data_IF_526758762049
#
_entry.id   IF_526758762049
#
_cell.length_a   1.000
_cell.length_b   1.000
_cell.length_c   1.000
_cell.angle_alpha   90.00
_cell.angle_beta   90.00
_cell.angle_gamma   90.00
#
_symmetry.space_group_name_H-M   'P 1'
#
loop_
_entity.id
_entity.type
_entity.pdbx_description
1 polymer ?
#
# COMPACT_ATOMS: atom_id res chain seq x y z
N UNK A 1 48.36 -27.31 54.11
CA UNK A 1 47.28 -27.83 53.00
C UNK A 1 45.83 -27.32 52.94
N UNK A 2 45.91 -25.89 52.46
CA UNK A 2 45.11 -26.49 51.12
C UNK A 2 43.35 -25.45 51.19
N UNK A 3 42.95 -24.71 50.92
CA UNK A 3 41.39 -24.38 50.52
C UNK A 3 40.84 -23.06 50.12
N UNK A 4 41.58 -22.23 49.66
CA UNK A 4 40.98 -21.09 48.97
C UNK A 4 40.07 -20.46 49.23
N UNK A 5 40.45 -19.20 49.63
CA UNK A 5 39.67 -17.77 49.23
C UNK A 5 38.83 -17.74 47.67
N UNK A 6 37.56 -17.66 48.00
CA UNK A 6 36.93 -16.89 46.70
C UNK A 6 36.69 -15.81 46.82
N UNK A 7 37.59 -14.47 46.12
CA UNK A 7 37.30 -13.64 45.78
C UNK A 7 35.82 -13.75 44.90
N UNK A 8 35.24 -12.23 44.76
CA UNK A 8 34.37 -12.15 44.01
C UNK A 8 34.86 -11.44 43.26
N UNK A 9 35.00 -12.12 41.51
CA UNK A 9 35.31 -11.23 40.64
C UNK A 9 34.14 -10.60 40.30
N UNK A 10 34.12 -9.28 40.21
CA UNK A 10 33.11 -8.50 39.60
C UNK A 10 32.95 -8.98 38.42
N UNK A 11 31.75 -9.34 37.50
CA UNK A 11 31.69 -10.28 36.33
C UNK A 11 31.69 -8.44 35.49
N UNK A 12 32.89 -8.36 34.81
CA UNK A 12 32.75 -7.27 33.68
C UNK A 12 31.24 -7.20 32.70
N UNK A 13 30.75 -6.75 32.82
CA UNK A 13 29.70 -6.24 31.93
C UNK A 13 29.93 -6.59 30.54
N UNK A 14 28.60 -7.52 29.97
CA UNK A 14 28.58 -7.82 28.76
C UNK A 14 28.62 -6.60 27.83
N UNK A 15 30.07 -6.81 26.38
CA UNK A 15 30.12 -5.90 25.59
C UNK A 15 28.98 -5.71 25.46
N UNK A 16 28.52 -3.97 25.06
CA UNK A 16 27.40 -4.10 24.64
C UNK A 16 27.03 -4.66 23.12
N UNK A 17 25.95 -5.03 22.44
CA UNK A 17 25.97 -5.42 21.26
C UNK A 17 25.94 -4.74 20.31
N UNK A 18 26.82 -5.35 19.20
CA UNK A 18 27.52 -4.38 18.15
C UNK A 18 26.44 -3.52 17.89
N UNK A 19 27.02 -2.15 17.63
CA UNK A 19 25.42 -1.22 17.17
C UNK A 19 25.21 -1.77 15.69
N UNK A 20 23.70 -1.78 15.67
CA UNK A 20 23.82 -2.33 14.23
C UNK A 20 24.36 -0.97 13.35
N UNK A 21 24.55 -1.50 12.11
CA UNK A 21 24.78 -0.67 11.05
C UNK A 21 23.44 0.24 10.38
N UNK A 22 22.46 -0.12 11.26
CA UNK A 22 21.36 0.31 10.49
C UNK A 22 20.77 1.45 11.29
N UNK A 23 20.31 3.15 11.06
CA UNK A 23 20.01 3.74 11.59
C UNK A 23 18.63 3.94 11.00
N UNK A 24 17.59 3.89 11.83
CA UNK A 24 16.03 4.42 12.29
C UNK A 24 16.22 5.42 10.99
N UNK A 25 15.13 4.96 9.93
CA UNK A 25 14.41 6.64 9.01
C UNK A 25 13.12 6.89 9.69
N UNK A 26 12.84 8.07 10.37
CA UNK A 26 11.43 8.97 10.32
C UNK A 26 10.74 8.72 8.86
N UNK A 27 9.72 8.19 8.81
CA UNK A 27 8.82 8.70 7.27
C UNK A 27 8.13 9.69 7.83
N UNK A 28 7.94 10.72 6.81
CA UNK A 28 6.78 12.19 6.93
C UNK A 28 6.92 12.19 5.68
N UNK A 29 5.40 13.16 5.23
CA UNK A 29 5.40 13.63 4.25
C UNK A 29 5.38 15.51 4.25
N UNK A 30 5.42 16.01 3.17
CA UNK A 30 5.86 17.31 2.81
C UNK A 30 5.06 17.98 1.42
N UNK A 31 4.32 18.40 1.66
CA UNK A 31 3.79 19.24 0.41
C UNK A 31 4.48 20.65 0.03
N UNK A 32 5.00 21.11 -0.81
CA UNK A 32 5.52 22.28 -1.95
C UNK A 32 4.66 22.99 -1.76
N UNK A 33 3.27 22.75 -1.96
CA UNK A 33 2.43 23.65 -1.50
C UNK A 33 2.22 25.17 -0.32
N UNK A 34 2.19 24.01 0.60
CA UNK A 34 2.80 24.56 1.91
C UNK A 34 4.06 24.25 2.55
N UNK A 35 4.92 24.49 2.36
CA UNK A 35 6.58 23.54 2.25
C UNK A 35 7.05 24.51 4.68
N UNK A 36 5.90 24.83 4.86
CA UNK A 36 6.11 25.01 6.04
C UNK A 36 5.51 23.53 6.83
N UNK A 37 4.98 22.85 6.85
CA UNK A 37 3.92 21.82 7.00
C UNK A 37 4.67 20.51 6.96
N UNK A 38 5.73 19.91 7.62
CA UNK A 38 5.99 18.30 7.56
C UNK A 38 5.00 17.98 8.45
N UNK A 39 4.30 16.71 7.92
CA UNK A 39 3.60 15.95 8.74
C UNK A 39 3.88 14.44 8.51
N UNK A 40 3.52 13.59 9.60
CA UNK A 40 3.55 12.17 10.23
C UNK A 40 2.46 11.48 9.01
N UNK A 41 2.68 10.51 8.74
CA UNK A 41 2.16 9.69 7.59
C UNK A 41 0.43 9.48 8.46
N UNK A 42 -0.85 9.55 7.23
CA UNK A 42 -2.00 8.97 7.17
C UNK A 42 -2.49 10.43 8.05
N UNK A 43 -1.92 11.58 7.62
CA UNK A 43 -2.75 12.86 8.43
C UNK A 43 -3.11 12.83 9.93
N UNK A 44 -1.72 12.02 10.96
CA UNK A 44 -1.28 12.49 11.87
C UNK A 44 -1.22 13.69 12.53
N UNK A 45 -1.14 14.78 11.50
CA UNK A 45 -0.91 16.31 11.97
C UNK A 45 0.79 16.57 12.03
N UNK A 46 1.08 17.65 12.38
CA UNK A 46 2.87 18.13 12.27
C UNK A 46 4.22 16.94 13.04
N UNK A 47 4.99 16.87 11.85
CA UNK A 47 6.26 16.33 12.42
C UNK A 47 7.29 17.50 12.62
N UNK A 48 8.04 16.95 13.65
CA UNK A 48 9.50 17.63 14.04
C UNK A 48 10.41 16.81 14.02
N UNK A 49 10.78 15.53 13.33
CA UNK A 49 11.59 14.54 13.86
C UNK A 49 13.07 15.06 13.72
N UNK A 50 13.84 13.94 14.44
CA UNK A 50 15.38 14.21 14.34
C UNK A 50 16.09 13.21 14.01
N UNK A 51 17.00 13.56 13.14
CA UNK A 51 18.04 12.23 12.67
C UNK A 51 17.66 12.15 11.22
N UNK A 52 17.58 10.95 10.71
CA UNK A 52 17.31 10.03 9.31
C UNK A 52 16.08 10.93 8.72
N UNK A 53 15.59 11.26 7.58
CA UNK A 53 14.20 11.34 7.13
C UNK A 53 14.03 10.80 5.83
N UNK A 54 12.94 10.23 5.77
CA UNK A 54 12.57 9.81 4.30
C UNK A 54 10.78 10.68 4.21
N UNK A 55 11.04 11.35 3.04
CA UNK A 55 9.90 12.14 3.21
C UNK A 55 9.36 11.99 1.68
N UNK A 56 7.40 11.72 1.66
CA UNK A 56 6.79 11.71 0.41
C UNK A 56 6.72 13.43 0.18
N UNK A 57 7.41 13.42 -1.25
CA UNK A 57 7.29 15.23 -1.53
C UNK A 57 5.69 15.23 -2.61
N UNK A 58 5.34 15.91 -2.29
CA UNK A 58 3.97 16.13 -3.08
C UNK A 58 4.14 17.43 -3.88
N UNK A 59 2.82 18.04 -4.18
CA UNK A 59 2.53 18.93 -5.07
C UNK A 59 0.71 19.50 -5.26
N UNK A 60 0.59 20.13 -4.24
CA UNK A 60 -1.24 19.90 -4.00
C UNK A 60 -1.28 19.14 -4.13
N UNK A 61 -1.06 18.01 -3.42
CA UNK A 61 -1.70 17.06 -3.06
C UNK A 61 -1.27 15.81 -4.04
N UNK A 62 -0.60 15.98 -4.95
CA UNK A 62 -0.02 15.28 -5.87
C UNK A 62 0.97 14.80 -5.03
N UNK A 63 1.64 13.37 -5.47
CA UNK A 63 2.61 12.41 -5.06
C UNK A 63 3.92 12.96 -6.27
N UNK A 64 5.31 13.59 -5.87
CA UNK A 64 6.26 13.45 -6.79
C UNK A 64 7.26 12.03 -6.23
N UNK A 65 7.40 12.03 -5.74
CA UNK A 65 8.10 11.03 -4.63
C UNK A 65 8.86 10.89 -3.67
N UNK A 66 9.97 10.01 -2.93
CA UNK A 66 10.27 10.07 -1.77
C UNK A 66 12.05 10.74 -2.29
N UNK A 67 12.05 11.61 -1.01
CA UNK A 67 13.52 12.26 -0.72
C UNK A 67 13.61 11.78 0.62
N UNK A 68 15.13 11.92 0.78
CA UNK A 68 16.11 12.37 2.30
C UNK A 68 16.40 13.38 2.62
N UNK A 69 16.19 13.43 3.85
CA UNK A 69 17.34 14.36 4.53
C UNK A 69 17.72 14.22 6.14
N UNK A 70 18.32 14.87 6.52
CA UNK A 70 18.69 15.18 7.81
C UNK A 70 17.54 16.10 8.55
N UNK A 71 16.89 15.44 9.99
CA UNK A 71 16.45 16.42 10.65
C UNK A 71 17.03 16.91 11.66
N UNK A 72 16.92 18.19 12.32
CA UNK A 72 17.13 18.60 13.74
C UNK A 72 16.18 19.30 15.25
N UNK A 73 16.83 18.38 15.84
CA UNK A 73 16.23 19.10 16.66
C UNK A 73 15.49 20.23 17.26
N UNK A 74 14.40 20.60 17.03
CA UNK A 74 14.20 21.98 17.19
C UNK A 74 13.75 22.72 15.88
N UNK A 75 14.69 22.02 15.07
CA UNK A 75 14.29 23.12 13.95
C UNK A 75 13.19 22.57 12.47
N UNK A 76 12.30 22.40 12.10
CA UNK A 76 11.37 21.49 11.43
C UNK A 76 11.24 22.41 10.39
N UNK A 77 11.47 23.66 10.40
CA UNK A 77 11.43 24.82 9.28
C UNK A 77 12.74 24.89 8.28
N UNK A 78 14.22 24.77 9.18
CA UNK A 78 15.10 23.88 8.37
C UNK A 78 15.21 22.39 7.45
N UNK A 79 14.50 21.29 8.38
CA UNK A 79 14.19 20.35 7.75
C UNK A 79 13.04 20.29 6.70
N UNK A 80 12.37 20.67 6.34
CA UNK A 80 11.42 21.68 5.08
C UNK A 80 11.89 22.17 4.51
N UNK A 81 12.88 23.16 4.49
CA UNK A 81 13.61 23.38 3.49
C UNK A 81 14.64 22.80 2.90
N UNK A 82 15.48 21.71 3.38
CA UNK A 82 15.92 20.59 3.33
C UNK A 82 14.99 19.74 2.40
N UNK A 83 14.10 19.27 3.16
CA UNK A 83 13.17 18.32 1.86
C UNK A 83 13.19 19.20 0.44
N UNK A 84 12.40 19.97 0.46
CA UNK A 84 12.17 21.28 -0.44
C UNK A 84 13.38 21.20 -1.75
N UNK A 85 14.66 21.47 -1.22
CA UNK A 85 15.65 21.69 -2.02
C UNK A 85 16.39 20.35 -2.66
N UNK A 86 16.03 19.09 -1.81
CA UNK A 86 16.22 17.84 -2.33
C UNK A 86 15.08 17.36 -3.48
N UNK A 87 13.94 17.75 -3.03
CA UNK A 87 12.47 17.72 -4.40
C UNK A 87 12.91 18.27 -5.56
N UNK A 88 13.27 19.60 -5.44
CA UNK A 88 13.98 20.08 -6.36
C UNK A 88 14.92 19.49 -7.81
N UNK A 89 16.32 19.46 -6.37
CA UNK A 89 17.70 18.02 -7.59
C UNK A 89 16.89 17.22 -8.12
N UNK A 90 16.58 16.59 -7.22
CA UNK A 90 16.04 15.04 -7.59
C UNK A 90 14.63 14.48 -8.43
N UNK A 91 13.50 15.56 -8.26
CA UNK A 91 12.71 14.87 -9.02
C UNK A 91 12.14 16.58 -9.88
N UNK A 92 12.86 17.38 -9.85
CA UNK A 92 13.07 18.16 -10.78
C UNK A 92 11.38 18.89 -10.24
N UNK A 93 11.09 19.15 -9.18
CA UNK A 93 9.69 19.72 -8.52
C UNK A 93 10.29 21.64 -8.82
N UNK A 94 9.20 22.39 -8.95
CA UNK A 94 9.18 23.90 -9.14
C UNK A 94 10.26 24.08 -7.46
N UNK A 95 11.13 24.85 -7.71
CA UNK A 95 11.72 25.78 -6.53
C UNK A 95 11.09 26.55 -6.18
N UNK A 96 10.77 26.25 -4.60
CA UNK A 96 9.89 26.85 -3.73
C UNK A 96 10.37 27.99 -3.14
N UNK A 97 9.96 29.45 -3.52
CA UNK A 97 10.69 30.65 -3.24
C UNK A 97 10.66 31.01 -1.35
N UNK A 98 11.93 31.55 -1.28
CA UNK A 98 12.17 31.47 -0.27
C UNK A 98 10.67 32.05 0.30
N UNK A 99 10.28 31.80 1.70
CA UNK A 99 8.90 32.07 2.08
C UNK A 99 9.44 34.17 2.28
N UNK A 100 8.86 34.91 1.99
CA UNK A 100 9.10 35.83 2.80
C UNK A 100 9.00 36.09 4.12
N UNK A 101 9.90 36.39 4.25
CA UNK A 101 9.93 36.66 6.29
C UNK A 101 8.46 37.87 6.65
N UNK A 102 8.09 37.64 7.47
CA UNK A 102 6.34 38.09 7.68
C UNK A 102 6.59 39.85 7.45
N UNK A 103 5.77 40.37 6.44
CA UNK A 103 5.22 42.14 6.06
C UNK A 103 5.27 42.19 7.68
N UNK A 104 5.68 43.41 7.89
CA UNK A 104 5.36 44.66 8.75
C UNK A 104 4.38 45.26 8.31
N UNK A 105 3.28 45.82 9.15
CA UNK A 105 2.15 46.31 9.01
C UNK A 105 2.06 47.26 7.99
N UNK A 106 0.77 48.04 7.31
CA UNK A 106 1.07 48.27 5.73
C UNK A 106 1.05 50.01 5.83
N UNK A 107 1.43 50.33 4.82
CA UNK A 107 1.13 51.60 3.90
C UNK A 107 0.69 51.38 2.61
N UNK A 108 -0.52 51.99 2.52
CA UNK A 108 -1.30 52.59 1.53
C UNK A 108 -0.92 53.84 0.91
N UNK A 109 -2.01 53.89 -0.62
CA UNK A 109 -1.61 52.86 -2.34
C UNK A 109 -1.20 53.60 -2.99
N UNK A 110 -0.95 53.11 -4.40
CA UNK A 110 -0.40 53.72 -5.62
C UNK A 110 -0.62 52.52 -6.76
N UNK A 111 -1.52 52.75 -8.10
CA UNK A 111 -1.40 52.29 -9.08
C UNK A 111 -1.09 53.69 -9.77
N UNK A 112 -1.30 53.14 -11.11
CA UNK A 112 -1.91 52.13 -12.34
C UNK A 112 -0.86 51.63 -13.36
N UNK A 113 -0.97 50.70 -13.49
CA UNK A 113 -1.20 50.18 -15.21
C UNK A 113 -0.22 49.63 -15.76
N UNK A 114 0.21 48.27 -16.44
CA UNK A 114 -0.57 47.36 -17.38
C UNK A 114 1.12 47.14 -18.33
N UNK A 115 0.42 46.04 -19.41
CA UNK A 115 -0.38 44.89 -19.51
C UNK A 115 0.24 43.32 -20.08
N UNK A 116 -0.28 42.45 -20.07
CA UNK A 116 -0.48 41.29 -20.56
C UNK A 116 0.79 39.93 -20.74
N UNK A 117 0.50 38.84 -20.50
CA UNK A 117 1.18 37.78 -20.54
C UNK A 117 0.18 36.74 -20.09
N UNK A 118 -0.38 35.69 -21.22
CA UNK A 118 -1.90 35.24 -21.57
C UNK A 118 -1.45 33.90 -20.53
N UNK A 119 -2.64 33.85 -19.56
CA UNK A 119 -2.51 32.72 -18.67
C UNK A 119 -2.73 31.34 -19.39
N UNK A 120 -2.06 30.37 -19.43
CA UNK A 120 -2.91 28.97 -19.12
C UNK A 120 -3.26 28.60 -18.45
N UNK A 121 -4.51 28.64 -18.48
CA UNK A 121 -5.72 28.05 -17.38
C UNK A 121 -5.72 26.54 -17.38
N UNK A 122 -4.42 25.84 -16.28
CA UNK A 122 -4.04 24.95 -15.83
C UNK A 122 -5.68 24.89 -14.54
N UNK A 123 -6.59 23.89 -15.01
CA UNK A 123 -8.14 23.84 -14.81
C UNK A 123 -7.59 22.90 -13.19
N UNK A 124 -8.19 23.84 -12.62
CA UNK A 124 -8.37 23.01 -10.97
C UNK A 124 -9.18 21.78 -11.12
N UNK A 125 -8.76 20.67 -10.06
CA UNK A 125 -9.61 19.27 -10.30
C UNK A 125 -11.29 19.88 -9.52
N UNK A 126 -11.67 19.49 -10.68
CA UNK A 126 -13.23 19.60 -10.66
C UNK A 126 -13.51 18.33 -9.33
N UNK A 127 -13.95 19.31 -8.37
CA UNK A 127 -14.11 18.61 -6.97
C UNK A 127 -14.47 16.76 -6.67
N UNK A 128 -13.48 15.91 -6.82
CA UNK A 128 -14.01 14.87 -6.78
C UNK A 128 -15.42 14.24 -6.32
N UNK A 129 -16.72 14.08 -7.12
CA UNK A 129 -17.61 13.20 -6.52
C UNK A 129 -17.60 11.72 -6.62
N UNK A 130 -18.39 11.38 -5.21
CA UNK A 130 -18.73 9.68 -5.52
C UNK A 130 -19.91 9.47 -6.62
N UNK A 131 -19.43 8.66 -7.15
CA UNK A 131 -20.42 8.16 -8.14
C UNK A 131 -21.35 7.95 -7.64
N UNK A 132 -22.97 8.03 -7.64
CA UNK A 132 -24.39 8.09 -7.36
C UNK A 132 -24.59 7.33 -5.84
N UNK A 133 -24.31 5.95 -5.87
CA UNK A 133 -24.70 5.20 -4.58
C UNK A 133 -23.11 4.87 -3.65
N UNK A 134 -22.17 5.57 -3.71
CA UNK A 134 -21.13 5.46 -2.36
C UNK A 134 -20.19 4.71 -2.16
N UNK A 135 -19.47 4.75 -1.54
CA UNK A 135 -18.36 3.82 -1.55
C UNK A 135 -18.35 3.05 -0.13
N UNK A 136 -18.43 1.40 -0.59
CA UNK A 136 -18.01 0.58 1.34
C UNK A 136 -16.32 0.33 1.36
N UNK A 137 -15.48 0.63 2.60
CA UNK A 137 -14.70 0.43 2.58
C UNK A 137 -14.48 -0.49 3.30
N UNK A 138 -13.42 -1.77 3.59
CA UNK A 138 -13.45 -3.38 3.65
C UNK A 138 -12.14 -3.13 4.21
N UNK A 139 -12.54 -3.21 5.72
CA UNK A 139 -10.62 -3.49 6.80
C UNK A 139 -10.91 -5.38 6.87
N UNK A 140 -9.86 -6.04 6.51
CA UNK A 140 -10.43 -7.65 7.72
C UNK A 140 -8.81 -7.38 8.19
N UNK A 141 -9.10 -7.66 9.34
CA UNK A 141 -8.44 -7.83 10.72
C UNK A 141 -7.79 -9.68 11.03
N UNK A 142 -7.13 -9.90 11.98
CA UNK A 142 -7.30 -11.08 12.48
C UNK A 142 -6.14 -10.76 13.74
N UNK A 143 -6.96 -10.68 15.19
CA UNK A 143 -5.92 -10.56 16.22
C UNK A 143 -4.79 -9.81 16.16
N UNK A 144 -5.44 -8.21 15.81
CA UNK A 144 -4.17 -7.24 15.85
C UNK A 144 -4.70 -5.85 16.20
N UNK A 145 -5.05 -5.79 17.50
CA UNK A 145 -6.63 -4.65 17.50
C UNK A 145 -5.47 -3.43 17.53
N UNK A 146 -4.48 -3.03 17.92
CA UNK A 146 -3.00 -2.03 18.08
C UNK A 146 -2.99 -1.34 16.70
N UNK A 147 -2.69 -2.28 15.70
CA UNK A 147 -2.32 -1.50 14.38
C UNK A 147 -3.34 -1.11 13.85
N UNK A 148 -4.50 -2.02 13.89
CA UNK A 148 -6.35 -2.29 13.88
C UNK A 148 -6.75 -0.25 14.21
N UNK A 149 -6.44 -0.24 15.05
CA UNK A 149 -7.18 1.03 16.07
C UNK A 149 -6.68 1.90 14.72
N UNK A 150 -5.27 2.21 15.11
CA UNK A 150 -4.29 3.35 13.50
C UNK A 150 -4.87 3.28 12.40
N UNK A 151 -5.03 1.89 11.63
CA UNK A 151 -5.77 2.08 10.64
C UNK A 151 -7.00 2.31 10.33
N UNK A 152 -8.47 2.42 11.35
CA UNK A 152 -9.63 3.05 11.56
C UNK A 152 -9.58 4.27 11.56
N UNK A 153 -8.80 4.76 12.41
CA UNK A 153 -8.41 6.21 12.39
C UNK A 153 -8.31 6.75 11.35
N UNK A 154 -7.73 6.35 10.66
CA UNK A 154 -6.86 7.22 9.31
C UNK A 154 -8.41 7.04 8.13
N UNK A 155 -8.64 6.31 8.23
CA UNK A 155 -10.02 5.44 7.21
C UNK A 155 -11.31 6.59 7.66
N UNK A 156 -11.11 6.61 8.94
CA UNK A 156 -12.34 7.86 9.31
C UNK A 156 -12.00 8.81 8.87
N UNK A 157 -11.17 9.43 8.56
CA UNK A 157 -10.19 10.75 8.54
C UNK A 157 -10.84 10.98 6.96
N UNK A 158 -10.51 9.85 5.99
CA UNK A 158 -10.32 9.73 4.70
C UNK A 158 -11.62 9.64 4.12
N UNK A 159 -12.76 9.07 4.88
CA UNK A 159 -14.29 9.10 4.64
C UNK A 159 -14.90 10.39 5.16
N UNK A 160 -14.50 10.87 6.31
CA UNK A 160 -15.06 12.46 6.57
C UNK A 160 -14.38 13.22 5.81
N UNK A 161 -13.07 13.41 5.23
CA UNK A 161 -12.73 14.01 4.30
C UNK A 161 -13.58 13.99 2.29
N UNK A 162 -13.82 12.55 2.56
CA UNK A 162 -14.89 12.70 0.72
C UNK A 162 -16.07 12.81 0.90
N UNK A 163 -16.85 12.84 2.77
CA UNK A 163 -18.04 13.47 2.67
C UNK A 163 -18.51 14.88 2.96
N UNK A 164 -17.17 15.60 3.16
CA UNK A 164 -17.20 17.24 3.40
C UNK A 164 -17.01 17.90 2.20
N UNK A 165 -16.32 16.70 1.12
CA UNK A 165 -16.40 17.04 -0.49
C UNK A 165 -17.33 17.91 -0.92
N UNK A 166 -18.05 16.89 -0.39
CA UNK A 166 -19.77 17.83 -1.82
C UNK A 166 -20.87 16.71 -1.29
N UNK A 167 -22.06 17.13 -1.11
CA UNK A 167 -23.12 15.85 -1.28
C UNK A 167 -23.26 15.16 -2.53
N UNK A 168 -22.71 13.42 -2.27
CA UNK A 168 -23.08 12.76 -3.35
C UNK A 168 -22.20 11.46 -2.57
N UNK A 169 -21.32 11.10 -1.95
CA UNK A 169 -20.83 10.35 -1.31
C UNK A 169 -20.96 9.59 0.31
N UNK A 170 -21.71 8.91 0.43
CA UNK A 170 -21.84 8.24 1.30
C UNK A 170 -21.02 6.93 1.56
N UNK A 171 -19.81 6.88 2.36
CA UNK A 171 -19.11 6.03 2.73
C UNK A 171 -19.26 5.65 4.08
N UNK A 172 -19.17 4.06 3.88
CA UNK A 172 -19.44 3.06 5.00
C UNK A 172 -18.52 2.25 5.13
N UNK A 173 -17.76 2.24 7.15
CA UNK A 173 -16.57 1.66 7.26
C UNK A 173 -17.21 -0.07 7.69
N UNK A 174 -17.07 -1.04 7.05
CA UNK A 174 -16.93 -2.46 6.98
C UNK A 174 -15.47 -2.74 7.50
N UNK A 175 -15.98 -3.35 9.13
CA UNK A 175 -14.28 -4.41 9.88
C UNK A 175 -15.00 -5.70 9.83
N UNK A 176 -13.70 -6.09 8.81
CA UNK A 176 -14.12 -8.16 9.26
C UNK A 176 -13.10 -8.41 9.92
N UNK A 177 -13.70 -9.06 10.81
CA UNK A 177 -12.83 -9.87 12.17
C UNK A 177 -12.82 -11.29 11.67
N UNK A 178 -11.74 -11.96 11.41
CA UNK A 178 -11.47 -13.14 10.56
C UNK A 178 -11.15 -14.14 11.28
N UNK A 179 -11.62 -15.13 12.01
CA UNK A 179 -11.35 -16.13 12.96
C UNK A 179 -10.87 -15.73 14.12
N UNK A 180 -11.60 -14.68 14.71
CA UNK A 180 -11.27 -14.22 16.24
C UNK A 180 -10.87 -15.01 16.68
N UNK A 181 -9.92 -14.98 17.71
CA UNK A 181 -9.18 -15.93 18.73
C UNK A 181 -10.19 -15.48 19.90
N UNK A 182 -10.87 -14.67 20.22
CA UNK A 182 -11.63 -13.94 21.25
C UNK A 182 -12.41 -12.84 20.54
N UNK A 183 -12.66 -11.87 21.80
CA UNK A 183 -13.61 -10.45 21.58
C UNK A 183 -12.82 -9.91 21.61
N UNK A 184 -11.55 -9.41 21.52
CA UNK A 184 -10.91 -7.90 21.59
C UNK A 184 -11.33 -7.11 20.67
N UNK A 185 -10.85 -7.62 19.36
CA UNK A 185 -11.20 -6.75 17.84
C UNK A 185 -12.75 -6.24 18.11
N UNK A 186 -13.76 -6.86 18.64
CA UNK A 186 -15.12 -6.14 18.62
C UNK A 186 -15.85 -5.06 19.72
N UNK A 187 -14.62 -5.84 20.57
CA UNK A 187 -14.81 -4.94 22.19
C UNK A 187 -14.12 -3.63 21.90
N UNK A 188 -13.51 -3.40 21.30
CA UNK A 188 -12.23 -2.08 20.08
C UNK A 188 -13.50 -1.25 19.45
N UNK A 189 -13.92 -2.10 18.49
CA UNK A 189 -15.16 -1.15 17.87
C UNK A 189 -16.27 -0.86 18.54
N UNK A 190 -16.75 -1.43 19.53
CA UNK A 190 -17.63 -1.45 20.17
C UNK A 190 -17.76 -0.25 21.31
N UNK A 191 -16.68 -0.19 21.87
CA UNK A 191 -15.82 0.96 22.61
C UNK A 191 -15.50 2.50 22.32
N UNK A 192 -14.62 2.16 20.99
CA UNK A 192 -13.67 3.47 20.37
C UNK A 192 -14.72 4.12 19.02
N UNK A 193 -15.48 3.09 18.49
CA UNK A 193 -16.02 3.61 17.04
C UNK A 193 -17.51 2.98 17.14
N UNK A 194 -18.43 3.67 18.14
CA UNK A 194 -19.51 3.31 18.23
C UNK A 194 -20.71 4.04 17.14
N UNK A 195 -21.30 3.50 16.29
CA UNK A 195 -21.57 3.78 15.25
C UNK A 195 -20.86 4.42 13.76
N UNK A 196 -20.13 4.05 14.21
CA UNK A 196 -19.15 4.80 13.09
C UNK A 196 -18.49 3.62 12.39
N UNK A 197 -18.57 2.47 12.76
CA UNK A 197 -18.20 0.94 11.82
C UNK A 197 -19.04 -0.22 11.89
N UNK A 198 -19.18 -0.65 11.23
CA UNK A 198 -20.06 -1.57 10.84
C UNK A 198 -19.27 -3.24 11.11
N UNK A 199 -19.24 -3.60 12.91
CA UNK A 199 -18.79 -4.84 12.66
C UNK A 199 -18.66 -6.25 12.00
N UNK A 200 -18.45 -7.11 11.62
CA UNK A 200 -18.89 -8.28 10.83
C UNK A 200 -17.81 -9.73 11.49
N UNK A 201 -18.49 -10.63 11.44
CA UNK A 201 -17.31 -11.59 12.16
C UNK A 201 -17.20 -12.56 10.67
N UNK A 202 -16.08 -13.33 10.24
CA UNK A 202 -15.90 -14.05 9.33
C UNK A 202 -15.25 -15.06 10.27
N UNK A 203 -16.08 -16.60 10.52
CA UNK A 203 -15.72 -17.70 11.62
C UNK A 203 -14.49 -18.64 11.13
N UNK A 204 -14.50 -18.34 9.25
CA UNK A 204 -13.64 -19.37 8.59
C UNK A 204 -12.02 -18.47 8.54
N UNK A 205 -11.10 -19.20 8.96
CA UNK A 205 -9.95 -18.19 8.16
C UNK A 205 -9.28 -18.26 7.03
N UNK A 206 -9.04 -17.29 6.47
CA UNK A 206 -8.64 -16.98 4.87
C UNK A 206 -9.11 -15.05 4.59
N UNK A 207 -8.11 -14.66 4.27
CA UNK A 207 -8.57 -13.20 3.58
C UNK A 207 -9.40 -13.38 2.36
N UNK A 208 -8.98 -14.08 1.74
CA UNK A 208 -10.39 -13.45 0.60
C UNK A 208 -11.67 -14.04 1.11
N UNK A 209 -12.01 -15.51 2.20
CA UNK A 209 -13.28 -15.05 2.91
C UNK A 209 -13.73 -14.29 3.46
N UNK A 210 -12.88 -13.51 4.47
CA UNK A 210 -12.69 -11.98 4.70
C UNK A 210 -13.43 -11.08 4.19
N UNK A 211 -12.69 -10.99 2.75
CA UNK A 211 -12.62 -9.79 2.21
C UNK A 211 -13.94 -10.56 1.38
N UNK A 212 -14.58 -11.25 0.76
CA UNK A 212 -15.84 -12.05 0.21
C UNK A 212 -16.78 -11.75 1.66
N UNK A 213 -17.17 -11.43 2.46
CA UNK A 213 -17.53 -10.99 3.75
C UNK A 213 -18.27 -9.74 3.75
N UNK A 214 -16.97 -9.13 4.19
CA UNK A 214 -17.26 -7.35 3.76
C UNK A 214 -17.98 -7.30 2.12
N UNK A 215 -17.36 -8.03 1.17
CA UNK A 215 -18.15 -7.25 0.09
C UNK A 215 -19.30 -8.19 -0.33
N UNK A 216 -19.95 -8.97 0.58
CA UNK A 216 -21.60 -9.49 0.71
C UNK A 216 -22.08 -7.91 1.57
N UNK A 217 -21.73 -7.83 2.15
CA UNK A 217 -21.99 -7.08 2.99
C UNK A 217 -22.31 -5.36 2.45
N UNK A 218 -21.53 -4.89 1.95
CA UNK A 218 -21.38 -3.93 1.31
C UNK A 218 -22.12 -3.07 0.11
N UNK A 219 -22.88 -1.92 0.56
CA UNK A 219 -23.61 -1.37 -0.02
C UNK A 219 -23.54 -0.06 -1.11
N UNK A 220 -22.31 0.42 -0.74
CA UNK A 220 -21.38 1.03 -2.00
C UNK A 220 -21.43 0.65 -3.26
N UNK A 221 -22.02 1.61 -4.53
CA UNK A 221 -21.44 1.32 -5.55
C UNK A 221 -19.76 0.97 -5.86
N UNK A 222 -19.23 1.46 -5.17
CA UNK A 222 -17.75 1.30 -4.99
C UNK A 222 -16.97 0.25 -4.06
N UNK A 223 -16.16 -0.63 -4.10
CA UNK A 223 -15.79 -1.44 -2.75
C UNK A 223 -14.44 -0.85 -2.76
N UNK A 224 -13.84 -0.17 -1.62
CA UNK A 224 -12.29 -0.32 -1.40
C UNK A 224 -11.73 -1.38 -0.48
N UNK A 225 -10.61 -1.55 -0.43
CA UNK A 225 -10.31 -2.76 0.37
C UNK A 225 -8.74 -1.94 0.88
N UNK A 226 -8.39 -2.01 2.21
CA UNK A 226 -7.38 -2.08 2.91
C UNK A 226 -7.15 -3.03 3.81
N UNK A 227 -6.15 -2.91 4.23
CA UNK A 227 -5.12 -3.76 5.70
C UNK A 227 -4.99 -3.30 6.50
N UNK A 228 -5.24 -4.06 7.75
CA UNK A 228 -5.30 -3.64 9.06
C UNK A 228 -3.85 -2.84 10.18
N UNK A 229 -3.05 -2.88 8.93
CA UNK A 229 -1.19 -2.56 9.44
C UNK A 229 -0.93 -1.17 8.41
N UNK A 230 -2.43 -0.78 7.31
CA UNK A 230 -2.03 0.12 6.67
C UNK A 230 -2.82 1.62 7.39
N UNK A 231 -2.55 2.96 7.07
CA UNK A 231 -2.93 4.48 6.80
C UNK A 231 -3.55 5.07 6.06
N UNK A 232 -4.71 5.25 6.15
CA UNK A 232 -5.39 5.96 4.83
C UNK A 232 -4.79 6.85 4.92
N UNK A 233 -4.33 7.66 3.07
CA UNK A 233 -4.20 9.30 3.27
C UNK A 233 -5.13 9.95 3.49
N UNK A 234 -5.96 11.81 3.84
CA UNK A 234 -6.97 11.99 3.73
C UNK A 234 -7.59 12.04 2.30
N UNK A 235 -7.18 12.02 1.61
CA UNK A 235 -7.52 12.26 0.17
C UNK A 235 -7.83 10.94 -0.96
N UNK A 236 -7.02 9.64 -0.13
CA UNK A 236 -7.47 8.30 -0.51
C UNK A 236 -8.99 7.72 -1.36
N UNK A 237 -9.50 8.34 -0.62
CA UNK A 237 -11.06 7.67 -1.12
C UNK A 237 -11.51 8.93 -2.46
N UNK A 238 -10.99 9.90 -2.45
CA UNK A 238 -11.47 10.92 -3.22
C UNK A 238 -10.81 10.68 -4.31
N UNK A 239 -9.72 10.32 -4.73
CA UNK A 239 -8.70 9.97 -5.77
C UNK A 239 -9.68 8.70 -6.05
N UNK A 240 -9.81 7.30 -5.70
CA UNK A 240 -10.63 6.55 -6.10
C UNK A 240 -11.51 6.99 -6.66
N UNK A 241 -12.88 7.33 -6.05
CA UNK A 241 -13.65 8.09 -6.76
C UNK A 241 -13.67 8.72 -8.09
N UNK A 242 -12.30 9.49 -7.78
CA UNK A 242 -12.32 10.27 -9.33
C UNK A 242 -11.75 9.22 -10.17
N UNK A 243 -10.97 8.37 -9.78
CA UNK A 243 -10.67 7.58 -11.26
C UNK A 243 -11.97 6.49 -12.13
N UNK A 244 -12.57 6.48 -10.75
CA UNK A 244 -14.01 5.95 -11.35
C UNK A 244 -14.85 6.73 -12.24
N UNK A 245 -14.50 7.84 -11.83
CA UNK A 245 -15.62 8.84 -12.78
C UNK A 245 -15.29 9.27 -13.88
N UNK A 246 -13.72 9.06 -13.90
CA UNK A 246 -12.86 10.03 -15.34
C UNK A 246 -13.50 8.87 -16.06
N UNK A 247 -13.50 7.40 -16.25
CA UNK A 247 -13.73 6.40 -17.05
C UNK A 247 -14.66 5.56 -16.70
N UNK A 248 -15.85 5.02 -17.59
CA UNK A 248 -16.35 3.91 -17.16
C UNK A 248 -16.16 2.75 -17.26
N UNK A 249 -15.22 2.26 -18.06
CA UNK A 249 -14.50 1.10 -18.37
C UNK A 249 -13.52 0.57 -17.39
N UNK A 250 -13.08 1.89 -15.86
CA UNK A 250 -12.48 1.11 -15.03
C UNK A 250 -13.25 0.28 -13.98
N UNK A 251 -12.71 -0.83 -13.86
CA UNK A 251 -13.29 -2.05 -13.27
C UNK A 251 -12.61 -1.86 -11.59
N UNK A 252 -11.16 -1.58 -12.00
CA UNK A 252 -10.36 -1.82 -10.33
C UNK A 252 -9.81 -0.36 -10.56
N UNK A 253 -9.42 0.27 -9.30
CA UNK A 253 -8.73 1.13 -9.25
C UNK A 253 -7.61 0.46 -8.00
N UNK A 254 -6.18 0.88 -8.18
CA UNK A 254 -5.30 0.94 -7.13
C UNK A 254 -4.72 1.89 -6.97
N UNK A 255 -3.54 2.33 -5.65
CA UNK A 255 -3.21 3.19 -5.31
C UNK A 255 -1.52 3.46 -5.03
N UNK A 256 -0.76 4.26 -4.68
CA UNK A 256 0.31 4.16 -4.52
C UNK A 256 0.30 3.66 -2.89
N UNK A 257 1.75 2.42 -2.38
CA UNK A 257 1.94 2.34 -1.20
C UNK A 257 3.02 2.55 -0.95
N UNK A 258 3.02 3.17 -0.07
CA UNK A 258 4.48 3.84 0.56
C UNK A 258 4.59 3.40 2.07
N UNK A 259 5.81 3.19 2.59
CA UNK A 259 6.44 2.61 3.85
C UNK A 259 5.94 3.82 4.83
N UNK A 260 4.90 3.61 5.97
CA UNK A 260 4.70 4.25 7.01
C UNK A 260 5.71 4.60 8.17
N UNK A 261 6.90 3.81 8.38
CA UNK A 261 8.12 3.46 8.95
C UNK A 261 9.08 2.90 8.75
N UNK A 262 10.41 2.84 8.84
CA UNK A 262 11.64 2.44 8.73
C UNK A 262 12.76 2.56 9.31
N UNK A 263 11.92 1.86 10.43
CA UNK A 263 12.62 2.19 12.31
C UNK A 263 13.45 0.76 11.89
N UNK A 264 13.61 -0.17 10.98
CA UNK A 264 14.19 -2.06 11.41
C UNK A 264 14.64 -1.87 10.20
N UNK A 265 15.76 -2.66 10.26
CA UNK A 265 16.95 -3.25 9.09
C UNK A 265 15.91 -3.93 8.22
N UNK A 266 14.85 -5.01 8.53
CA UNK A 266 13.79 -5.33 7.53
C UNK A 266 13.03 -4.70 6.72
N UNK A 267 12.31 -3.80 7.64
CA UNK A 267 11.52 -2.64 6.88
C UNK A 267 12.65 -1.94 5.46
N UNK A 268 13.40 -1.50 5.95
CA UNK A 268 14.38 -0.80 4.98
C UNK A 268 14.42 -1.90 3.89
N UNK A 269 15.35 -2.74 4.40
CA UNK A 269 15.46 -4.30 3.38
C UNK A 269 14.07 -4.54 2.18
N UNK A 270 12.96 -4.31 2.68
CA UNK A 270 11.86 -4.59 1.92
C UNK A 270 11.47 -3.57 1.10
N UNK A 271 11.72 -2.58 1.60
CA UNK A 271 11.63 -1.39 0.43
C UNK A 271 12.45 -1.49 -0.83
N UNK A 272 13.97 -1.93 -0.11
CA UNK A 272 14.73 -2.54 -1.31
C UNK A 272 14.51 -3.66 -2.60
N UNK A 273 13.53 -4.14 -2.13
CA UNK A 273 13.57 -5.44 -2.41
C UNK A 273 11.89 -5.44 -3.29
N UNK A 274 10.85 -4.83 -2.69
CA UNK A 274 9.75 -4.72 -3.38
C UNK A 274 9.55 -3.20 -4.19
N UNK A 275 10.46 -2.34 -3.94
CA UNK A 275 10.41 -1.28 -4.17
C UNK A 275 8.68 -0.30 -4.66
N UNK A 276 9.12 1.11 -4.60
CA UNK A 276 7.76 1.62 -5.77
C UNK A 276 7.90 1.39 -7.29
N UNK A 277 8.19 0.33 -7.65
CA UNK A 277 8.47 -0.05 -8.99
C UNK A 277 6.85 0.36 -9.84
N UNK A 278 5.85 0.95 -9.35
CA UNK A 278 4.58 1.18 -10.19
C UNK A 278 4.95 2.60 -10.54
N UNK A 279 5.92 3.60 -9.80
CA UNK A 279 5.98 4.66 -10.16
C UNK A 279 4.93 5.89 -9.54
N UNK A 280 5.36 6.97 -9.86
CA UNK A 280 4.48 8.18 -9.63
C UNK A 280 3.86 9.03 -10.54
N UNK A 281 3.49 8.00 -11.34
CA UNK A 281 2.69 8.57 -12.36
C UNK A 281 0.96 7.28 -12.80
N UNK A 282 0.35 8.06 -13.28
CA UNK A 282 -1.24 7.73 -13.77
C UNK A 282 -1.22 6.26 -14.71
N UNK A 283 -1.22 5.26 -14.64
CA UNK A 283 -1.22 4.57 -15.80
C UNK A 283 -2.71 3.32 -15.64
N UNK A 284 -2.72 2.86 -16.84
CA UNK A 284 -4.16 2.01 -17.06
C UNK A 284 -3.95 0.82 -17.97
N UNK A 285 -4.10 -0.09 -17.79
CA UNK A 285 -4.00 -1.27 -18.45
C UNK A 285 -4.99 -2.07 -18.64
N UNK A 286 -5.39 -2.56 -19.55
CA UNK A 286 -6.42 -3.35 -20.61
C UNK A 286 -5.54 -4.58 -21.41
N UNK A 287 -6.30 -5.35 -21.64
CA UNK A 287 -5.74 -6.54 -22.59
C UNK A 287 -6.15 -6.49 -23.99
N UNK A 288 -6.64 -4.90 -24.17
CA UNK A 288 -6.83 -4.43 -26.01
C UNK A 288 -5.86 -3.95 -26.58
N UNK A 289 -4.60 -2.85 -25.31
CA UNK A 289 -3.71 -2.67 -25.75
C UNK A 289 -2.32 -3.38 -26.27
N UNK A 290 -1.47 -3.40 -26.81
CA UNK A 290 0.06 -3.87 -26.64
C UNK A 290 0.70 -4.19 -25.39
N UNK A 291 0.84 -5.09 -24.98
CA UNK A 291 1.18 -5.41 -23.94
C UNK A 291 3.29 -5.30 -24.18
N UNK A 292 3.74 -5.02 -22.98
CA UNK A 292 4.78 -4.17 -22.57
C UNK A 292 5.86 -5.47 -22.64
N UNK A 293 5.69 -6.79 -22.58
CA UNK A 293 6.29 -8.09 -22.80
C UNK A 293 5.79 -9.67 -22.90
N UNK A 294 6.18 -10.59 -23.56
CA UNK A 294 5.34 -11.97 -23.58
C UNK A 294 4.51 -12.14 -22.44
N UNK A 295 4.69 -11.92 -21.00
CA UNK A 295 4.28 -12.27 -19.78
C UNK A 295 3.18 -11.28 -19.54
N UNK A 296 3.41 -10.22 -20.12
CA UNK A 296 2.39 -9.04 -19.60
C UNK A 296 1.16 -9.72 -19.41
N UNK A 297 0.27 -10.02 -19.88
CA UNK A 297 -1.28 -10.92 -19.93
C UNK A 297 -1.39 -11.66 -17.69
N UNK A 298 -0.01 -12.24 -17.81
CA UNK A 298 0.16 -12.63 -16.48
C UNK A 298 0.28 -12.27 -15.52
N UNK A 299 1.49 -11.19 -15.79
CA UNK A 299 1.93 -9.91 -14.62
C UNK A 299 1.03 -8.55 -13.81
N UNK A 300 0.38 -9.57 -12.96
CA UNK A 300 -0.99 -8.53 -12.72
C UNK A 300 -0.04 -7.62 -11.30
N UNK A 301 0.64 -8.15 -10.87
CA UNK A 301 1.22 -7.31 -9.77
C UNK A 301 1.21 -6.31 -10.48
N UNK A 302 1.85 -5.75 -11.13
CA UNK A 302 2.64 -4.36 -11.89
C UNK A 302 1.21 -3.40 -11.69
N UNK A 303 -0.23 -3.53 -11.58
CA UNK A 303 -1.30 -2.84 -11.34
C UNK A 303 -1.99 -2.56 -9.86
N UNK A 304 -0.92 -2.84 -9.12
CA UNK A 304 -1.19 -2.84 -7.65
C UNK A 304 -0.97 -3.51 -6.97
N UNK A 305 -1.61 -3.48 -5.17
CA UNK A 305 -1.63 -4.53 -4.54
C UNK A 305 -2.37 -4.52 -3.34
N UNK A 306 -3.21 -5.62 -2.84
CA UNK A 306 -4.24 -5.89 -2.40
C UNK A 306 -4.78 -4.98 -1.27
N UNK A 307 -3.32 -4.10 -0.35
CA UNK A 307 -3.70 -3.06 0.53
C UNK A 307 -4.06 -1.21 0.27
N UNK A 308 -4.40 -1.66 -1.06
CA UNK A 308 -4.71 -0.55 -2.05
C UNK A 308 -5.34 -0.52 -3.09
N UNK A 309 -6.59 -0.93 -3.27
CA UNK A 309 -7.68 -1.22 -4.09
C UNK A 309 -9.11 -0.73 -3.96
N UNK A 310 -9.69 -0.54 -4.90
CA UNK A 310 -11.11 -0.35 -5.35
C UNK A 310 -11.24 -1.11 -6.26
N UNK A 311 -13.03 -1.39 -6.16
CA UNK A 311 -13.60 -2.03 -7.18
C UNK A 311 -14.80 -1.67 -7.58
N UNK A 312 -15.60 -1.54 -8.94
CA UNK A 312 -17.08 -1.50 -8.98
C UNK A 312 -17.66 -2.80 -8.04
N UNK A 313 -18.75 -2.37 -7.31
CA UNK A 313 -18.79 -3.52 -6.67
C UNK A 313 -19.70 -4.40 -7.43
N UNK A 314 -20.49 -4.48 -8.33
CA UNK A 314 -21.46 -5.24 -8.70
C UNK A 314 -20.30 -5.48 -9.58
N UNK A 315 -19.16 -5.22 -10.57
CA UNK A 315 -18.44 -5.91 -11.06
C UNK A 315 -17.70 -7.33 -10.27
N UNK A 316 -17.31 -6.46 -9.55
CA UNK A 316 -16.30 -7.58 -8.16
C UNK A 316 -17.04 -8.65 -8.27
N UNK A 317 -18.60 -8.63 -7.73
CA UNK A 317 -19.50 -9.65 -7.67
C UNK A 317 -19.92 -10.31 -8.30
N UNK A 318 -20.16 -10.10 -9.76
CA UNK A 318 -20.14 -10.83 -11.35
C UNK A 318 -19.06 -11.58 -11.91
N UNK A 319 -17.50 -11.57 -11.12
CA UNK A 319 -16.60 -11.80 -11.10
C UNK A 319 -16.45 -13.32 -10.13
N UNK A 320 -17.25 -12.91 -9.23
CA UNK A 320 -17.48 -14.27 -8.05
C UNK A 320 -16.56 -13.68 -6.91
N UNK A 321 -16.32 -12.59 -6.78
CA UNK A 321 -15.07 -11.99 -5.53
C UNK A 321 -13.95 -12.71 -5.42
N UNK A 322 -13.67 -12.35 -4.43
CA UNK A 322 -11.88 -13.30 -4.25
C UNK A 322 -12.05 -14.62 -4.46
N UNK A 323 -11.26 -15.54 -4.92
CA UNK A 323 -10.70 -17.02 -4.68
C UNK A 323 -10.51 -17.76 -3.16
N UNK A 324 -11.52 -18.39 -2.51
CA UNK A 324 -11.24 -18.73 -1.29
C UNK A 324 -10.28 -19.43 -0.78
N UNK A 325 -9.96 -20.30 -2.51
CA UNK A 325 -8.69 -21.02 -1.68
C UNK A 325 -7.07 -20.11 -2.27
N UNK A 326 -7.62 -19.31 -2.03
CA UNK A 326 -6.73 -18.09 -2.11
C UNK A 326 -6.07 -16.94 -1.07
N UNK A 327 -5.19 -16.14 -0.96
CA UNK A 327 -5.00 -15.08 -0.04
C UNK A 327 -4.08 -15.66 1.19
N UNK A 328 -4.18 -15.17 2.25
CA UNK A 328 -3.29 -15.01 3.41
C UNK A 328 -3.92 -15.70 4.31
N UNK A 329 -4.08 -16.66 5.38
CA UNK A 329 -4.42 -17.83 5.96
C UNK A 329 -4.96 -18.94 5.71
N UNK A 330 -4.83 -19.02 4.18
CA UNK A 330 -4.63 -20.50 3.35
C UNK A 330 -3.26 -21.30 2.84
N UNK A 331 -3.26 -21.87 2.61
CA UNK A 331 -1.97 -22.89 2.00
C UNK A 331 -1.09 -21.63 0.96
N UNK A 332 -2.18 -21.52 0.53
CA UNK A 332 -1.55 -20.85 -1.16
C UNK A 332 -1.16 -19.31 -0.59
N UNK A 333 -1.76 -18.68 0.73
CA UNK A 333 -0.25 -17.36 1.63
C UNK A 333 -0.60 -16.41 0.51
N UNK A 334 -1.49 -16.21 -0.34
CA UNK A 334 -1.98 -14.97 -1.12
C UNK A 334 -2.49 -15.05 -2.70
N UNK A 335 -2.03 -14.39 -3.48
CA UNK A 335 -2.45 -13.78 -5.17
C UNK A 335 -4.15 -14.06 -5.53
N UNK A 336 -4.71 -13.46 -4.43
CA UNK A 336 -6.22 -13.07 -4.24
C UNK A 336 -6.26 -11.76 -5.20
N UNK A 337 -5.66 -10.87 -4.80
CA UNK A 337 -5.51 -9.54 -5.41
C UNK A 337 -5.53 -9.66 -7.17
N UNK A 338 -3.93 -10.36 -7.07
CA UNK A 338 -3.64 -10.74 -8.92
C UNK A 338 -4.58 -11.40 -9.37
N UNK A 339 -5.19 -11.86 -9.07
CA UNK A 339 -6.20 -13.11 -9.34
C UNK A 339 -7.66 -12.00 -9.80
N UNK A 340 -7.75 -11.59 -8.70
CA UNK A 340 -9.17 -10.04 -8.53
C UNK A 340 -8.50 -9.13 -10.31
N UNK A 341 -7.56 -9.02 -10.05
CA UNK A 341 -7.26 -7.79 -11.41
C UNK A 341 -7.36 -8.56 -12.79
N UNK A 342 -6.75 -9.80 -12.50
CA UNK A 342 -6.76 -10.51 -13.70
C UNK A 342 -7.95 -11.04 -14.67
N UNK A 343 -8.96 -11.20 -13.43
CA UNK A 343 -10.10 -11.09 -14.00
C UNK A 343 -10.78 -10.06 -13.88
N UNK A 344 -10.54 -8.54 -13.94
CA UNK A 344 -10.91 -7.57 -14.28
C UNK A 344 -10.54 -7.35 -15.74
N UNK A 345 -9.17 -7.82 -16.14
CA UNK A 345 -8.27 -7.57 -17.00
C UNK A 345 -9.23 -8.40 -18.36
N UNK A 346 -9.66 -9.81 -17.78
CA UNK A 346 -9.66 -10.49 -18.94
C UNK A 346 -11.26 -10.48 -19.10
N UNK A 347 -12.10 -9.83 -18.46
CA UNK A 347 -13.73 -9.58 -18.24
C UNK A 347 -13.81 -8.18 -19.21
N UNK A 348 -12.43 -7.80 -20.15
CA UNK A 348 -11.99 -6.28 -20.89
C UNK A 348 -12.49 -5.42 -20.18
N UNK A 349 -12.39 -5.31 -18.99
CA UNK A 349 -12.19 -3.85 -18.19
C UNK A 349 -10.74 -3.37 -17.55
N UNK A 350 -10.58 -2.04 -17.39
CA UNK A 350 -9.54 -1.45 -17.21
C UNK A 350 -9.08 -1.30 -16.10
N UNK A 351 -8.21 -1.77 -15.38
CA UNK A 351 -7.24 -1.28 -14.20
C UNK A 351 -6.60 -0.51 -13.99
N UNK A 352 -7.14 0.48 -13.07
CA UNK A 352 -6.46 1.86 -13.11
C UNK A 352 -5.31 2.13 -12.11
N UNK A 353 -3.88 2.55 -12.50
CA UNK A 353 -3.12 2.70 -11.38
C UNK A 353 -3.26 4.61 -11.21
N UNK A 354 -3.52 4.55 -9.72
CA UNK A 354 -3.48 6.24 -9.31
C UNK A 354 -2.64 6.46 -8.51
N UNK A 355 -1.87 7.09 -8.65
CA UNK A 355 -0.31 7.70 -7.67
C UNK A 355 -1.12 8.69 -6.55
N UNK A 356 -1.99 9.43 -6.56
CA UNK A 356 -3.08 10.07 -5.53
C UNK A 356 -3.47 9.35 -4.66
N UNK A 357 -4.23 8.34 -5.25
CA UNK A 357 -4.62 7.28 -3.52
C UNK A 357 -3.22 6.70 -3.34
N UNK A 358 -3.21 6.94 -2.20
CA UNK A 358 -2.06 6.86 -1.13
C UNK A 358 -2.61 6.27 0.11
N UNK A 359 -1.62 5.14 0.06
CA UNK A 359 -1.61 4.43 1.73
C UNK A 359 -0.56 4.46 1.93
N UNK A 360 -0.37 4.27 3.53
CA UNK A 360 0.36 4.15 3.94
C UNK A 360 1.07 2.60 4.70
N UNK A 361 2.10 1.78 4.20
CA UNK A 361 2.08 0.31 4.92
C UNK A 361 3.27 0.20 5.91
N UNK A 362 2.50 -0.66 7.11
CA UNK A 362 3.09 -0.95 8.37
C UNK A 362 4.12 -2.29 7.42
N UNK A 363 5.42 -2.24 7.37
CA UNK A 363 6.23 -3.48 6.71
C UNK A 363 6.59 -4.38 8.12
N UNK A 364 6.58 -5.67 8.27
CA UNK A 364 6.99 -6.54 9.06
C UNK A 364 8.61 -5.87 9.51
N UNK A 365 8.59 -6.09 10.49
CA UNK A 365 9.92 -5.63 11.75
C UNK A 365 10.63 -6.17 12.11
N UNK A 366 10.69 -7.54 11.22
CA UNK A 366 11.77 -8.45 12.03
C UNK A 366 12.44 -9.33 10.38
N UNK A 367 13.35 -9.51 10.21
CA UNK A 367 14.03 -10.45 9.60
C UNK A 367 13.25 -11.09 8.92
N UNK A 368 13.13 -12.48 10.02
CA UNK A 368 12.51 -13.71 9.96
C UNK A 368 10.44 -13.16 9.52
N UNK A 369 9.90 -12.42 9.59
CA UNK A 369 8.70 -12.12 9.08
C UNK A 369 8.51 -11.48 7.81
N UNK A 370 9.55 -10.85 7.58
CA UNK A 370 10.04 -10.26 6.05
C UNK A 370 10.49 -11.81 5.07
N UNK A 371 11.41 -12.34 5.58
CA UNK A 371 11.15 -13.81 4.88
C UNK A 371 10.06 -15.00 4.83
N UNK A 372 9.31 -15.10 5.70
CA UNK A 372 8.11 -15.59 5.25
C UNK A 372 7.18 -14.79 4.59
N UNK A 373 7.19 -13.37 4.47
CA UNK A 373 6.08 -12.71 3.91
C UNK A 373 6.62 -12.67 2.01
N UNK A 374 8.37 -12.54 1.88
CA UNK A 374 8.48 -12.69 0.70
C UNK A 374 8.57 -14.47 0.23
N UNK A 375 8.72 -15.41 0.77
CA UNK A 375 7.91 -16.19 0.48
C UNK A 375 7.20 -16.78 0.47
N UNK A 376 6.04 -16.03 1.24
CA UNK A 376 4.34 -15.78 0.57
C UNK A 376 4.16 -15.49 -0.93
N UNK A 377 4.86 -14.13 -0.83
CA UNK A 377 4.81 -13.28 -2.74
C UNK A 377 4.62 -14.25 -3.38
N UNK A 378 5.80 -15.55 -3.66
CA UNK A 378 6.12 -16.40 -4.63
C UNK A 378 4.83 -16.83 -4.50
N UNK A 379 4.44 -18.08 -3.12
CA UNK A 379 3.91 -19.28 -3.25
C UNK A 379 2.24 -18.31 -4.10
N UNK A 380 2.12 -17.52 -3.20
CA UNK A 380 0.55 -16.40 -3.85
C UNK A 380 0.74 -16.26 -5.75
N UNK A 381 1.33 -15.99 -5.89
CA UNK A 381 2.03 -15.68 -7.54
C UNK A 381 1.70 -17.22 -8.21
N UNK A 382 2.76 -17.92 -7.70
CA UNK A 382 2.22 -19.30 -8.58
C UNK A 382 0.71 -20.26 -8.41
N UNK A 383 0.33 -19.88 -7.02
CA UNK A 383 -1.64 -20.14 -6.13
C UNK A 383 -2.42 -19.21 -8.00
N UNK A 384 -2.05 -17.99 -7.61
CA UNK A 384 -2.58 -17.16 -8.45
C UNK A 384 -2.60 -17.96 -9.90
N UNK A 385 -1.57 -18.19 -10.72
CA UNK A 385 -1.15 -18.60 -12.01
C UNK A 385 -2.18 -20.01 -12.03
N UNK A 386 -2.42 -20.80 -10.95
CA UNK A 386 -3.09 -22.01 -11.27
C UNK A 386 -4.28 -21.77 -10.71
N UNK A 387 -4.91 -20.75 -10.33
CA UNK A 387 -6.52 -20.74 -10.23
C UNK A 387 -6.66 -19.08 -11.27
N UNK A 388 -5.80 -18.89 -11.59
CA UNK A 388 -6.49 -18.54 -12.80
C UNK A 388 -6.89 -19.46 -13.88
N UNK A 389 -5.49 -20.54 -14.69
CA UNK A 389 -5.57 -21.72 -15.51
C UNK A 389 -6.69 -22.69 -15.39
N UNK A 390 -7.05 -22.95 -13.55
CA UNK A 390 -8.38 -23.39 -13.46
C UNK A 390 -9.84 -22.93 -13.92
N UNK A 391 -10.07 -21.66 -14.20
CA UNK A 391 -11.18 -20.64 -14.51
C UNK A 391 -11.15 -20.27 -15.98
N UNK A 392 -9.39 -20.24 -16.62
CA UNK A 392 -9.57 -20.46 -17.82
C UNK A 392 -8.85 -21.08 -18.61
N UNK A 393 -8.76 -22.55 -18.75
CA UNK A 393 -7.72 -23.51 -18.88
C UNK A 393 -7.29 -23.25 -20.19
N UNK A 394 -8.26 -22.86 -21.47
CA UNK A 394 -7.64 -22.43 -22.67
C UNK A 394 -6.33 -21.35 -22.85
N UNK A 395 -5.88 -20.63 -21.67
CA UNK A 395 -4.68 -19.89 -20.94
C UNK A 395 -3.47 -20.75 -21.18
N UNK A 396 -3.70 -21.93 -20.91
CA UNK A 396 -2.27 -22.94 -20.60
C UNK A 396 -1.21 -22.95 -22.16
N UNK A 397 -2.02 -23.23 -22.95
CA UNK A 397 -1.18 -23.02 -24.22
C UNK A 397 -0.39 -21.59 -24.39
N UNK A 398 -0.88 -20.25 -24.12
CA UNK A 398 -0.58 -19.24 -24.29
C UNK A 398 0.80 -18.54 -23.55
N UNK A 399 0.37 -19.42 -22.32
CA UNK A 399 1.13 -19.08 -20.72
C UNK A 399 2.25 -20.21 -21.48
N UNK A 400 2.89 -21.23 -21.79
CA UNK A 400 3.21 -22.18 -21.95
C UNK A 400 4.29 -21.40 -23.63
N UNK A 401 3.24 -21.28 -23.85
CA UNK A 401 4.72 -20.81 -25.32
C UNK A 401 5.52 -19.15 -25.14
N UNK A 402 4.83 -18.49 -23.94
CA UNK A 402 5.53 -17.37 -23.72
C UNK A 402 6.48 -17.58 -22.55
N UNK A 403 6.25 -18.45 -21.56
CA UNK A 403 7.18 -18.56 -20.74
C UNK A 403 8.85 -18.84 -21.13
N UNK A 404 9.60 -19.17 -22.02
CA UNK A 404 10.96 -18.80 -22.49
C UNK A 404 11.00 -17.52 -22.83
N UNK A 405 10.11 -16.99 -23.88
CA UNK A 405 10.30 -15.27 -23.81
C UNK A 405 10.76 -14.34 -22.96
N UNK A 406 9.72 -15.18 -21.64
CA UNK A 406 9.11 -14.37 -20.20
C UNK A 406 10.52 -14.33 -19.35
N UNK A 407 11.63 -15.71 -19.25
CA UNK A 407 12.65 -16.12 -18.86
C UNK A 407 13.69 -15.56 -18.96
N UNK A 408 13.91 -15.20 -20.81
CA UNK A 408 15.17 -14.43 -20.92
C UNK A 408 14.46 -12.57 -20.84
N UNK A 409 13.22 -12.25 -20.54
CA UNK A 409 12.75 -11.19 -20.57
C UNK A 409 13.69 -10.66 -18.78
N UNK A 410 13.18 -11.62 -18.02
CA UNK A 410 13.29 -11.75 -16.75
C UNK A 410 14.84 -12.05 -16.78
N UNK A 411 15.59 -12.71 -16.92
CA UNK A 411 17.11 -12.44 -17.01
C UNK A 411 17.85 -11.11 -17.26
N UNK A 412 17.43 -10.55 -18.58
CA UNK A 412 17.89 -9.42 -19.56
C UNK A 412 17.65 -8.13 -18.35
N UNK A 413 16.47 -7.83 -17.76
CA UNK A 413 15.85 -6.39 -17.27
C UNK A 413 15.82 -6.27 -16.04
N UNK A 414 16.90 -7.62 -15.19
CA UNK A 414 17.21 -7.80 -13.79
C UNK A 414 18.40 -6.89 -13.40
N UNK A 415 18.14 -5.92 -13.74
CA UNK A 415 19.41 -5.02 -12.26
C UNK A 415 19.37 -5.19 -11.23
N UNK A 416 20.12 -5.69 -9.95
CA UNK A 416 19.87 -5.96 -8.85
C UNK A 416 19.70 -4.38 -8.41
N UNK A 417 18.74 -4.14 -7.59
CA UNK A 417 18.90 -2.96 -6.94
C UNK A 417 20.17 -2.57 -6.40
N UNK A 418 20.26 -1.11 -6.12
CA UNK A 418 21.49 -0.14 -5.21
C UNK A 418 21.16 -1.11 -4.04
N UNK A 419 22.24 -1.65 -3.79
CA UNK A 419 22.48 -1.80 -2.20
C UNK A 419 23.97 -1.83 -1.54
N UNK A 420 23.40 -0.89 -0.30
CA UNK A 420 24.34 -0.14 0.59
C UNK A 420 25.42 -0.92 0.98
N UNK A 421 25.63 -2.24 1.63
CA UNK A 421 26.09 -3.23 1.69
C UNK A 421 26.28 -4.42 1.59
N UNK A 422 27.69 -4.77 1.17
CA UNK A 422 27.41 -6.52 0.72
C UNK A 422 26.44 -7.28 1.16
N UNK A 423 26.31 -7.39 2.75
CA UNK A 423 25.54 -8.17 3.51
C UNK A 423 23.80 -7.58 2.59
N UNK A 424 23.58 -6.47 2.65
CA UNK A 424 22.18 -6.34 1.99
C UNK A 424 22.35 -7.16 0.43
N UNK A 425 23.36 -6.70 0.24
CA UNK A 425 23.06 -7.83 -1.62
C UNK A 425 23.00 -9.31 -1.28
N UNK A 426 23.34 -9.53 -0.35
CA UNK A 426 23.58 -11.47 0.38
C UNK A 426 21.75 -11.45 0.66
N UNK A 427 21.46 -10.69 1.05
CA UNK A 427 20.10 -10.88 2.18
C UNK A 427 19.01 -10.38 0.59
N UNK A 428 19.21 -9.56 -0.12
CA UNK A 428 18.21 -9.20 -1.69
C UNK A 428 18.22 -10.48 -2.28
N UNK A 429 19.45 -11.49 -2.68
CA UNK A 429 19.73 -12.22 -3.42
C UNK A 429 18.91 -13.61 -2.55
N UNK A 430 18.43 -13.60 -1.47
CA UNK A 430 18.31 -14.46 -0.51
C UNK A 430 16.73 -14.70 -1.19
N UNK A 431 16.20 -13.56 -0.78
CA UNK A 431 14.67 -13.09 -0.69
C UNK A 431 14.11 -13.55 -1.54
N UNK A 432 15.35 -12.95 -2.98
CA UNK A 432 14.90 -13.83 -4.58
C UNK A 432 14.43 -15.07 -4.64
N UNK A 433 15.43 -15.82 -4.18
CA UNK A 433 15.48 -17.62 -4.03
C UNK A 433 14.23 -17.40 -3.40
N UNK A 434 14.22 -17.36 -2.24
CA UNK A 434 12.93 -17.68 -1.42
C UNK A 434 11.36 -17.22 -2.02
N UNK A 435 11.63 -16.53 -2.95
CA UNK A 435 10.04 -15.96 -4.22
C UNK A 435 9.89 -16.88 -4.84
N UNK A 436 11.21 -17.55 -5.46
CA UNK A 436 11.02 -17.98 -6.84
C UNK A 436 10.82 -19.77 -6.47
N UNK A 437 11.68 -19.93 -4.99
CA UNK A 437 10.82 -21.44 -4.42
C UNK A 437 9.58 -21.14 -4.04
N UNK A 438 8.74 -20.21 -3.67
CA UNK A 438 7.68 -19.98 -3.27
C UNK A 438 6.74 -20.39 -4.88
N UNK A 439 7.48 -19.65 -6.30
CA UNK A 439 6.36 -19.60 -7.05
C UNK A 439 6.23 -21.05 -7.60
N UNK A 440 7.21 -22.34 -7.44
CA UNK A 440 6.89 -23.60 -8.02
C UNK A 440 5.88 -24.25 -6.70
N UNK A 441 5.76 -23.71 -5.40
CA UNK A 441 4.78 -24.45 -4.57
C UNK A 441 3.79 -23.98 -4.17
N UNK A 442 3.03 -22.76 -5.42
CA UNK A 442 2.68 -21.84 -5.10
C UNK A 442 0.73 -23.20 -6.12
N UNK A 443 1.39 -23.42 -7.32
CA UNK A 443 0.21 -24.15 -7.73
C UNK A 443 -0.48 -25.56 -6.66
N UNK A 444 0.83 -26.58 -6.26
CA UNK A 444 0.31 -27.55 -5.23
C UNK A 444 -0.65 -27.16 -4.21
N UNK A 445 -0.14 -26.19 -3.79
CA UNK A 445 -0.42 -25.20 -2.30
C UNK A 445 -2.14 -25.28 -2.59
N UNK A 446 -2.79 -24.57 -4.01
CA UNK A 446 -3.90 -23.97 -4.00
C UNK A 446 -4.49 -25.22 -4.29
N UNK A 447 -4.27 -26.29 -4.92
CA UNK A 447 -4.80 -27.66 -5.49
C UNK A 447 -5.14 -27.96 -4.04
N UNK A 448 -4.44 -27.94 -3.05
CA UNK A 448 -4.37 -28.55 -1.86
C UNK A 448 -5.44 -27.83 -1.14
N UNK A 449 -5.69 -25.91 -1.08
CA UNK A 449 -6.08 -25.43 -0.68
C UNK A 449 -8.03 -25.93 -1.03
N UNK A 450 -8.29 -25.89 -2.25
CA UNK A 450 -9.53 -26.30 -3.12
C UNK A 450 -10.18 -27.31 -2.47
N UNK A 451 -9.14 -28.94 -2.46
CA UNK A 451 -9.67 -30.20 -2.46
C UNK A 451 -10.19 -30.10 -0.97
N UNK A 452 -9.38 -29.03 0.15
CA UNK A 452 -10.06 -29.38 1.59
C UNK A 452 -11.67 -28.71 1.40
N UNK A 453 -11.72 -27.78 1.13
CA UNK A 453 -12.96 -26.86 1.21
C UNK A 453 -13.60 -27.97 0.19
N UNK A 454 -13.93 -28.56 -0.75
CA UNK A 454 -14.75 -29.94 -1.17
C UNK A 454 -14.98 -30.93 -0.14
N UNK A 455 -14.41 -31.10 0.47
CA UNK A 455 -14.39 -31.88 1.61
C UNK A 455 -15.26 -31.09 2.85
N UNK A 456 -15.60 -30.11 2.90
CA UNK A 456 -16.21 -29.48 4.01
C UNK A 456 -17.64 -29.42 3.79
N UNK A 457 -18.34 -30.47 4.33
CA UNK A 457 -20.22 -30.36 4.21
C UNK A 457 -20.10 -29.30 4.47
N UNK A 458 -21.16 -28.33 3.73
CA UNK A 458 -21.88 -27.02 4.20
C UNK A 458 -22.75 -27.15 5.43
N UNK A 459 -22.18 -26.34 6.32
CA UNK A 459 -22.93 -27.07 7.71
C UNK A 459 -24.32 -25.26 7.55
N UNK A 460 -25.46 -26.04 7.30
CA UNK A 460 -26.73 -25.15 7.23
C UNK A 460 -27.06 -24.35 8.21
#
# INVERSE_FOLDING_TARGET
>A
MNGRDRRHRAACPPPAAPASPHTPVTVVELDLADPGEVRSPGGRGPAAPDGRVSALVRLHGHPLGMVHATGTSGRPAALARALAAAAHRELGAPAVPDAPALPDPPAAPGAPAGPEGQSAQQSAPRAARCPAGGMSVVICTRDRTELLADCLDSVLRAADTLTAAGPGGTVEVLLVDNAPAGPDTERLVAERYPGRIRYLCEPAPGLSRARNRGLAAARGTLCAFTDDDALADPGWLAALAAAFAADPRTGCVTGLVVPAELDTPAQQLFERYAGTERGWTPRDWNLDAPGAGPLDRYSTGRCGIGANMAFRTGLLRTLGGFDPATGTGTPARGGEDLLAFHLVLTAGHTVAYRPDAVVWHRHRRTLHALTVQVSGLGIGFGAYLAAALRRHPALLGDLLLRLPAGAIGWHRGHRPPAADTPLDRRRLRALRRMERRGLAQGPPRYLYTRRQQHHTPGGG
#
